data_IF_580381011186
#
_entry.id   IF_580381011186
#
_cell.length_a   1.000
_cell.length_b   1.000
_cell.length_c   1.000
_cell.angle_alpha   90.00
_cell.angle_beta   90.00
_cell.angle_gamma   90.00
#
_symmetry.space_group_name_H-M   'P 1'
#
loop_
_entity.id
_entity.type
_entity.pdbx_description
1 polymer ?
#
# COMPACT_ATOMS: atom_id res chain seq x y z
N UNK A 1 9.45 12.02 16.24
CA UNK A 1 8.52 12.64 16.07
C UNK A 1 7.39 12.25 15.37
N UNK A 2 7.26 12.98 13.76
CA UNK A 2 6.32 12.39 12.88
C UNK A 2 5.56 11.36 13.25
N UNK A 3 6.12 10.05 13.16
CA UNK A 3 5.59 8.71 13.25
C UNK A 3 5.09 8.39 14.10
N UNK A 4 5.56 8.16 15.50
CA UNK A 4 4.58 8.34 16.75
C UNK A 4 3.02 9.03 16.13
N UNK A 5 3.08 10.02 16.02
CA UNK A 5 1.90 10.83 16.00
C UNK A 5 0.94 10.80 14.94
N UNK A 6 1.45 9.60 13.52
CA UNK A 6 0.73 9.44 12.56
C UNK A 6 0.15 8.21 13.11
N UNK A 7 1.02 7.33 13.67
CA UNK A 7 0.38 5.97 14.04
C UNK A 7 -0.84 5.51 15.38
N UNK A 8 -0.68 7.29 15.97
CA UNK A 8 -1.61 6.99 16.79
C UNK A 8 -2.89 7.79 16.37
N UNK A 9 -2.80 8.62 15.60
CA UNK A 9 -3.81 9.14 14.74
C UNK A 9 -4.26 7.38 14.52
N UNK A 10 -3.59 6.84 12.84
CA UNK A 10 -4.14 5.51 12.87
C UNK A 10 -5.16 5.13 13.67
N UNK A 11 -4.33 4.25 14.74
CA UNK A 11 -5.03 3.85 15.75
C UNK A 11 -6.40 4.34 16.49
N UNK A 12 -6.26 5.51 16.73
CA UNK A 12 -7.79 6.28 17.22
C UNK A 12 -8.43 6.54 16.12
N UNK A 13 -8.24 6.04 14.50
CA UNK A 13 -9.63 6.33 13.91
C UNK A 13 -9.73 4.39 13.76
N UNK A 14 -8.46 4.00 13.81
CA UNK A 14 -9.46 2.44 13.99
C UNK A 14 -10.46 2.09 15.15
N UNK A 15 -9.74 2.75 16.21
CA UNK A 15 -10.96 2.54 17.19
C UNK A 15 -12.04 3.17 17.16
N UNK A 16 -12.15 4.36 16.58
CA UNK A 16 -13.79 4.57 16.09
C UNK A 16 -14.64 3.44 15.21
N UNK A 17 -13.70 3.15 14.17
CA UNK A 17 -14.13 2.39 13.01
C UNK A 17 -14.42 1.06 13.62
N UNK A 18 -13.92 0.89 13.96
CA UNK A 18 -13.62 -1.09 14.67
C UNK A 18 -14.67 -1.56 15.99
N UNK A 19 -16.05 -1.04 16.09
CA UNK A 19 -17.03 -0.93 17.00
C UNK A 19 -16.90 -2.13 17.68
N UNK A 20 -17.50 -2.90 16.07
CA UNK A 20 -18.02 -4.25 16.34
C UNK A 20 -16.90 -5.26 15.92
N UNK A 21 -17.44 -6.67 15.88
CA UNK A 21 -16.90 -8.03 15.76
C UNK A 21 -17.46 -8.36 14.49
N UNK A 22 -16.80 -8.59 13.73
CA UNK A 22 -17.12 -8.70 12.30
C UNK A 22 -17.33 -10.15 12.08
N UNK A 23 -17.26 -11.09 13.19
CA UNK A 23 -17.68 -12.81 13.37
C UNK A 23 -19.17 -12.89 13.66
N UNK A 24 -19.42 -11.97 14.99
CA UNK A 24 -21.04 -12.30 15.47
C UNK A 24 -21.68 -10.65 15.93
N UNK A 25 -21.44 -9.63 15.35
CA UNK A 25 -21.92 -8.50 15.85
C UNK A 25 -21.28 -7.94 17.38
N UNK A 26 -21.23 -8.57 17.99
CA UNK A 26 -21.50 -7.67 19.34
C UNK A 26 -20.13 -7.02 19.40
N UNK A 27 -19.84 -5.90 20.45
CA UNK A 27 -19.38 -5.09 20.87
C UNK A 27 -17.76 -5.28 20.92
N UNK A 28 -16.81 -4.57 20.73
CA UNK A 28 -15.54 -5.07 20.44
C UNK A 28 -14.86 -4.37 22.04
N UNK A 29 -13.86 -4.53 22.41
CA UNK A 29 -13.22 -3.82 24.08
C UNK A 29 -11.53 -3.74 23.62
N UNK A 30 -11.40 -2.33 23.68
CA UNK A 30 -9.69 -2.31 23.65
C UNK A 30 -8.88 -3.72 24.42
N UNK A 31 -7.63 -4.18 24.55
CA UNK A 31 -7.00 -4.61 25.36
C UNK A 31 -5.26 -4.52 24.80
N UNK A 32 -4.24 -4.11 25.62
CA UNK A 32 -3.05 -4.44 25.43
C UNK A 32 -2.97 -2.68 24.97
N UNK A 33 -3.34 -2.01 26.33
CA UNK A 33 -3.44 -0.26 25.68
C UNK A 33 -3.62 0.15 24.25
N UNK A 34 -4.95 -0.41 23.66
CA UNK A 34 -5.19 -0.18 22.92
C UNK A 34 -5.21 -1.01 21.34
N UNK A 35 -3.86 -1.74 21.37
CA UNK A 35 -3.23 -2.19 20.35
C UNK A 35 -3.78 -3.14 20.13
N UNK A 36 -5.18 -3.54 20.59
CA UNK A 36 -5.43 -4.75 20.13
C UNK A 36 -7.24 -4.53 20.82
N UNK A 37 -8.25 -5.05 20.16
CA UNK A 37 -9.50 -5.18 20.46
C UNK A 37 -9.84 -6.44 20.56
N UNK A 38 -10.97 -6.38 21.60
CA UNK A 38 -11.68 -8.31 21.58
C UNK A 38 -12.63 -8.34 21.61
N UNK A 39 -13.44 -9.28 21.08
CA UNK A 39 -15.24 -9.51 21.05
C UNK A 39 -15.54 -9.48 22.82
N UNK A 40 -16.66 -8.79 23.29
CA UNK A 40 -16.89 -9.04 24.34
C UNK A 40 -17.78 -10.06 24.66
N UNK A 41 -18.05 -10.91 23.45
CA UNK A 41 -19.09 -12.00 23.96
C UNK A 41 -17.94 -12.92 24.58
N UNK A 42 -18.66 -14.05 25.26
CA UNK A 42 -17.69 -14.84 26.21
C UNK A 42 -17.94 -16.10 24.96
N UNK A 43 -18.68 -16.27 24.37
CA UNK A 43 -18.42 -17.52 22.92
C UNK A 43 -17.53 -17.30 22.26
N UNK A 44 -17.27 -15.88 21.55
CA UNK A 44 -16.77 -15.67 20.55
C UNK A 44 -14.97 -15.74 20.58
N UNK A 45 -14.82 -14.51 21.54
CA UNK A 45 -13.54 -13.83 22.09
C UNK A 45 -12.72 -13.76 21.03
N UNK A 46 -13.67 -13.71 19.64
CA UNK A 46 -12.02 -12.94 19.06
C UNK A 46 -11.35 -11.80 18.55
N UNK A 47 -10.04 -12.13 18.39
CA UNK A 47 -9.08 -10.64 18.34
C UNK A 47 -9.19 -10.21 17.57
N UNK A 48 -9.28 -8.39 17.30
CA UNK A 48 -9.37 -7.56 16.21
C UNK A 48 -7.79 -6.68 16.20
N UNK A 49 -7.58 -6.83 15.52
CA UNK A 49 -6.17 -6.13 15.02
C UNK A 49 -6.26 -5.00 14.07
N UNK A 50 -5.54 -4.08 13.97
CA UNK A 50 -5.61 -2.65 12.72
C UNK A 50 -5.28 -3.55 11.64
N UNK A 51 -5.57 -3.13 10.74
CA UNK A 51 -5.04 -3.65 9.48
C UNK A 51 -4.20 -2.61 8.98
N UNK A 52 -3.25 -3.69 8.26
CA UNK A 52 -1.70 -2.72 7.34
C UNK A 52 -2.19 -3.59 6.23
N UNK A 53 -2.09 -2.74 5.03
CA UNK A 53 -2.27 -2.76 3.84
C UNK A 53 -0.69 -2.68 3.30
N UNK A 54 -0.24 -3.56 2.68
CA UNK A 54 0.88 -3.13 1.88
C UNK A 54 1.24 -2.64 0.73
N UNK A 55 2.25 -2.07 0.22
CA UNK A 55 1.57 -0.85 -0.97
C UNK A 55 3.20 -1.14 -1.74
N UNK A 56 2.94 -0.79 -2.78
CA UNK A 56 4.34 -0.85 -3.60
C UNK A 56 4.38 0.43 -3.87
N UNK A 57 5.61 1.43 -4.17
CA UNK A 57 5.95 2.44 -4.98
C UNK A 57 7.12 2.21 -5.70
N UNK A 58 7.03 2.55 -7.60
CA UNK A 58 7.76 2.93 -8.00
C UNK A 58 8.32 3.64 -8.87
N UNK A 59 9.13 3.73 -9.15
CA UNK A 59 9.65 4.80 -10.31
C UNK A 59 10.37 4.51 -11.12
N UNK A 60 9.69 4.41 -12.40
CA UNK A 60 10.11 3.62 -13.67
C UNK A 60 10.94 4.40 -14.29
N UNK A 61 12.63 4.19 -14.61
CA UNK A 61 13.33 4.77 -15.00
C UNK A 61 13.81 4.25 -16.53
N UNK A 62 13.66 5.20 -17.53
CA UNK A 62 14.04 5.01 -18.91
C UNK A 62 15.65 5.98 -19.04
N UNK A 63 16.64 5.41 -18.92
CA UNK A 63 18.05 5.49 -18.10
C UNK A 63 18.98 6.34 -19.60
N UNK A 64 18.48 5.23 -20.80
CA UNK A 64 18.76 5.83 -21.99
C UNK A 64 18.83 7.93 -22.52
N UNK A 65 17.60 7.89 -22.07
CA UNK A 65 16.78 9.37 -22.21
C UNK A 65 16.72 9.91 -21.28
N UNK A 66 17.13 9.70 -19.97
CA UNK A 66 17.55 10.23 -18.47
C UNK A 66 16.27 10.82 -18.16
N UNK A 67 15.15 10.05 -18.20
CA UNK A 67 13.40 10.34 -17.77
C UNK A 67 13.46 9.48 -16.86
N UNK A 68 12.35 9.70 -16.40
CA UNK A 68 11.35 9.18 -15.25
C UNK A 68 9.58 9.02 -15.61
N UNK A 69 9.11 7.43 -14.99
CA UNK A 69 7.83 7.86 -15.44
C UNK A 69 7.09 8.59 -14.06
N UNK A 70 5.83 9.47 -14.49
CA UNK A 70 5.39 10.03 -13.31
C UNK A 70 3.73 10.20 -13.62
N UNK A 71 2.51 9.66 -12.37
CA UNK A 71 1.69 9.92 -12.78
C UNK A 71 1.21 11.08 -12.33
N UNK A 72 -0.17 11.17 -12.79
CA UNK A 72 -1.25 12.26 -11.94
C UNK A 72 -3.01 11.94 -12.05
N UNK A 73 -3.08 11.79 -10.91
CA UNK A 73 -4.43 11.20 -10.72
C UNK A 73 -5.26 12.58 -10.70
N UNK A 74 -6.49 12.70 -11.57
CA UNK A 74 -7.51 13.59 -11.78
C UNK A 74 -8.08 14.38 -10.35
N UNK A 75 -7.90 13.60 -9.44
CA UNK A 75 -8.15 13.85 -7.80
C UNK A 75 -7.34 14.98 -7.27
N UNK A 76 -6.05 14.41 -7.92
CA UNK A 76 -4.53 15.42 -7.26
C UNK A 76 -4.52 16.89 -7.59
N UNK A 77 -4.47 17.84 -6.13
CA UNK A 77 -4.19 18.76 -6.69
C UNK A 77 -3.28 19.61 -8.40
N UNK A 78 -3.99 20.66 -8.46
CA UNK A 78 -2.68 21.06 -9.92
C UNK A 78 -1.86 20.82 -9.77
N UNK A 79 -0.92 20.09 -10.72
CA UNK A 79 0.37 20.15 -10.89
C UNK A 79 1.51 19.56 -9.78
N UNK A 80 0.74 18.64 -8.83
CA UNK A 80 1.19 17.06 -8.21
C UNK A 80 1.40 16.35 -9.18
N UNK A 81 2.71 15.40 -9.16
CA UNK A 81 2.78 14.33 -9.95
C UNK A 81 3.61 13.39 -8.74
N UNK A 82 3.18 12.26 -8.82
CA UNK A 82 3.62 11.49 -8.07
C UNK A 82 4.09 9.51 -9.24
N UNK A 83 5.08 9.03 -8.03
CA UNK A 83 5.40 7.89 -8.60
C UNK A 83 3.79 6.65 -8.76
N UNK A 84 3.87 5.68 -9.66
CA UNK A 84 2.86 5.03 -9.70
C UNK A 84 2.98 4.29 -8.03
N UNK A 85 2.14 3.72 -7.75
CA UNK A 85 1.84 2.96 -6.74
C UNK A 85 0.21 1.91 -6.35
N UNK A 86 0.87 1.25 -6.29
CA UNK A 86 -0.11 -0.37 -6.29
C UNK A 86 -0.33 -1.19 -4.66
N UNK A 87 -1.20 -1.69 -4.68
CA UNK A 87 -1.28 -2.36 -3.41
C UNK A 87 -0.86 -3.91 -4.02
N UNK A 88 -0.21 -4.74 -2.74
CA UNK A 88 -0.45 -6.23 -3.01
C UNK A 88 -0.70 -7.27 -2.95
N UNK A 89 -1.48 -8.05 -4.20
CA UNK A 89 -2.28 -8.95 -3.71
C UNK A 89 -2.30 -9.70 -3.27
N UNK A 90 -2.47 -9.72 -1.66
CA UNK A 90 -2.27 -11.19 -0.82
C UNK A 90 -3.94 -11.60 -0.98
N UNK A 91 -3.57 -13.13 -1.67
CA UNK A 91 -4.65 -13.76 -2.65
C UNK A 91 -5.37 -14.95 -1.09
N UNK A 92 -6.26 -14.24 -0.10
CA UNK A 92 -6.88 -15.29 0.64
C UNK A 92 -7.33 -16.13 0.21
N UNK A 93 -7.29 -16.84 -1.08
CA UNK A 93 -8.77 -17.98 -1.45
C UNK A 93 -7.81 -18.90 -1.80
N UNK A 94 -8.39 -20.17 -1.51
CA UNK A 94 -7.80 -21.64 -1.96
C UNK A 94 -6.65 -21.80 -2.25
N UNK A 95 -5.92 -22.74 -1.51
CA UNK A 95 -4.45 -23.60 -1.17
C UNK A 95 -3.73 -23.81 -2.43
N UNK A 96 -3.73 -23.12 -3.65
CA UNK A 96 -3.02 -22.78 -4.67
C UNK A 96 -2.27 -22.13 -5.34
N UNK A 97 -2.51 -20.55 -4.60
CA UNK A 97 -2.17 -19.30 -5.08
C UNK A 97 -1.84 -18.91 -3.38
N UNK A 98 0.09 -18.57 -4.10
CA UNK A 98 0.67 -18.18 -3.37
C UNK A 98 0.51 -16.76 -3.66
N UNK A 99 0.32 -15.63 -2.48
CA UNK A 99 0.42 -14.75 -3.10
C UNK A 99 1.45 -13.85 -3.38
N UNK A 100 1.42 -12.32 -4.60
CA UNK A 100 2.52 -12.11 -5.32
C UNK A 100 3.88 -11.48 -4.30
N UNK A 101 4.99 -11.80 -4.81
CA UNK A 101 5.92 -11.22 -4.72
C UNK A 101 5.95 -9.65 -4.18
N UNK A 102 6.75 -8.60 -3.55
CA UNK A 102 6.53 -7.19 -3.92
C UNK A 102 6.92 -7.00 -5.67
N UNK A 103 8.60 -7.46 -6.45
CA UNK A 103 8.44 -7.20 -7.26
C UNK A 103 7.51 -7.72 -8.35
N UNK A 104 6.56 -8.51 -8.04
CA UNK A 104 5.94 -9.14 -9.12
C UNK A 104 4.55 -8.01 -9.16
N UNK A 105 4.12 -7.45 -7.55
CA UNK A 105 3.18 -6.52 -7.45
C UNK A 105 3.92 -4.99 -8.22
N UNK A 106 4.91 -4.85 -8.41
CA UNK A 106 5.55 -4.02 -9.11
C UNK A 106 5.52 -4.00 -10.47
N UNK A 107 6.04 -5.21 -11.35
CA UNK A 107 5.23 -5.11 -12.65
C UNK A 107 3.81 -5.35 -12.87
N UNK A 108 2.97 -6.03 -12.47
CA UNK A 108 1.89 -6.00 -12.34
C UNK A 108 1.34 -4.66 -12.31
N UNK A 109 1.33 -3.65 -11.02
CA UNK A 109 1.02 -2.53 -10.64
C UNK A 109 1.04 -2.31 -12.37
N UNK A 110 2.92 -1.36 -12.45
CA UNK A 110 3.17 -0.69 -13.63
C UNK A 110 3.02 -1.39 -15.15
N UNK A 111 2.32 -2.29 -15.09
CA UNK A 111 1.50 -2.99 -16.50
C UNK A 111 0.57 -2.52 -16.83
N UNK A 112 -0.58 -2.84 -15.37
CA UNK A 112 -1.76 -2.34 -15.65
C UNK A 112 -2.03 -1.06 -15.87
N UNK A 113 -1.03 0.05 -14.97
CA UNK A 113 -1.12 1.24 -15.52
C UNK A 113 -0.67 1.94 -16.32
N UNK A 114 -0.15 1.05 -16.99
CA UNK A 114 0.60 2.22 -18.02
C UNK A 114 1.18 1.00 -19.33
N UNK A 115 0.94 -0.05 -18.87
CA UNK A 115 1.04 -0.92 -20.54
C UNK A 115 2.60 -0.89 -20.71
N UNK A 116 3.68 -0.82 -19.72
CA UNK A 116 4.92 -0.84 -20.03
C UNK A 116 5.71 -2.21 -18.97
N UNK A 117 6.59 -2.66 -19.49
CA UNK A 117 7.39 -3.72 -18.87
C UNK A 117 8.83 -3.73 -18.85
N UNK A 118 8.50 -3.93 -17.47
CA UNK A 118 9.89 -3.77 -16.69
C UNK A 118 10.75 -4.56 -16.06
N UNK A 119 12.06 -4.08 -16.03
CA UNK A 119 13.02 -4.99 -16.31
C UNK A 119 13.27 -5.45 -14.64
N UNK A 120 14.33 -5.15 -13.99
CA UNK A 120 14.90 -5.04 -13.24
C UNK A 120 14.27 -4.29 -12.52
N UNK A 121 14.16 -4.80 -11.28
CA UNK A 121 13.10 -3.97 -10.03
C UNK A 121 14.27 -3.73 -8.44
N UNK A 122 14.73 -3.14 -8.32
CA UNK A 122 15.55 -2.68 -7.14
C UNK A 122 14.62 -2.48 -6.07
N UNK A 123 14.57 -2.84 -4.85
CA UNK A 123 14.14 -2.29 -3.72
C UNK A 123 15.25 -1.23 -3.06
N UNK A 124 14.49 -0.12 -2.93
CA UNK A 124 15.22 0.90 -1.95
C UNK A 124 15.36 1.18 -0.46
N UNK A 125 14.21 1.26 0.07
CA UNK A 125 13.60 1.38 1.61
C UNK A 125 11.91 1.07 1.60
N UNK A 126 11.56 0.88 3.00
CA UNK A 126 10.11 1.04 2.97
C UNK A 126 9.86 1.66 4.67
N UNK A 127 8.64 2.50 4.58
CA UNK A 127 8.47 3.52 5.43
C UNK A 127 6.38 3.04 5.85
N UNK A 128 6.48 3.11 7.06
CA UNK A 128 4.31 3.17 7.85
C UNK A 128 4.25 4.82 6.82
N UNK A 129 3.37 4.01 6.23
CA UNK A 129 2.33 5.43 5.76
C UNK A 129 0.92 5.57 5.78
N UNK A 130 0.99 6.70 7.20
CA UNK A 130 -0.38 6.96 7.92
C UNK A 130 -1.68 7.26 6.76
N UNK A 131 -2.70 5.92 6.51
CA UNK A 131 -4.01 6.43 5.63
C UNK A 131 -4.82 6.86 6.52
N UNK A 132 -5.81 7.59 6.27
CA UNK A 132 -7.11 7.79 6.93
C UNK A 132 -7.58 6.85 7.34
N UNK A 133 -8.00 5.76 6.65
CA UNK A 133 -8.99 4.54 7.42
C UNK A 133 -8.30 3.37 7.50
N UNK A 134 -7.07 3.05 6.87
CA UNK A 134 -6.10 2.06 7.53
C UNK A 134 -4.49 2.55 7.08
N UNK A 135 -3.75 1.78 7.92
CA UNK A 135 -2.57 1.93 7.95
C UNK A 135 -2.11 1.14 7.20
N UNK A 136 -0.76 1.89 6.01
CA UNK A 136 -0.19 0.89 4.80
C UNK A 136 1.04 0.89 5.28
N UNK A 137 1.72 0.22 4.64
CA UNK A 137 3.21 -0.47 4.74
C UNK A 137 4.19 -0.32 3.45
N UNK A 138 4.27 1.18 2.85
CA UNK A 138 4.99 1.24 1.50
C UNK A 138 6.30 0.76 1.49
N UNK A 139 6.89 -0.19 0.21
CA UNK A 139 7.67 -0.37 0.07
C UNK A 139 7.99 0.42 -1.64
N UNK A 140 9.47 1.31 -1.32
CA UNK A 140 10.07 1.80 -2.23
C UNK A 140 10.99 0.96 -3.21
N UNK A 141 10.67 1.04 -4.44
CA UNK A 141 11.38 0.46 -5.80
C UNK A 141 11.61 1.13 -7.13
N UNK A 142 12.81 1.16 -7.61
CA UNK A 142 13.00 1.86 -9.00
C UNK A 142 12.84 0.59 -9.93
N UNK A 143 12.71 1.02 -11.25
CA UNK A 143 12.84 -0.17 -12.43
C UNK A 143 13.03 0.49 -13.95
N UNK A 144 13.75 -0.18 -14.44
CA UNK A 144 14.10 0.28 -16.10
C UNK A 144 13.46 -0.23 -16.82
N UNK A 145 12.96 0.14 -17.85
CA UNK A 145 12.36 0.15 -18.76
C UNK A 145 12.77 -0.76 -19.61
N UNK A 146 11.93 -2.23 -20.01
CA UNK A 146 12.10 -2.75 -21.01
C UNK A 146 11.58 -2.09 -22.11
N UNK A 147 10.58 -1.94 -22.66
CA UNK A 147 9.92 -1.47 -24.01
C UNK A 147 10.39 -0.04 -24.17
N UNK A 148 10.48 0.44 -25.53
CA UNK A 148 10.06 1.63 -25.98
C UNK A 148 8.76 1.91 -26.34
N UNK A 149 7.98 2.28 -25.31
CA UNK A 149 6.16 2.44 -25.66
C UNK A 149 6.59 3.70 -25.46
N UNK A 150 6.36 4.71 -26.22
CA UNK A 150 6.42 5.94 -25.76
C UNK A 150 4.76 6.56 -25.53
N UNK A 151 4.80 6.78 -24.41
CA UNK A 151 3.53 7.36 -23.18
C UNK A 151 3.71 8.04 -22.03
N UNK A 152 3.94 9.56 -21.85
CA UNK A 152 4.43 10.13 -20.78
C UNK A 152 5.38 9.93 -19.54
N UNK A 153 6.31 10.61 -20.49
CA UNK A 153 8.07 10.69 -19.44
C UNK A 153 8.04 11.67 -19.08
N UNK A 154 7.81 12.22 -17.78
CA UNK A 154 8.38 13.63 -17.66
C UNK A 154 10.02 13.62 -17.61
N UNK A 155 10.70 15.09 -18.67
CA UNK A 155 11.98 15.12 -18.24
C UNK A 155 12.36 15.97 -16.96
N UNK A 156 13.35 15.04 -16.33
CA UNK A 156 13.77 15.83 -15.10
C UNK A 156 15.11 16.71 -15.57
N UNK A 157 15.13 18.04 -16.19
CA UNK A 157 16.29 18.82 -16.08
C UNK A 157 17.00 19.04 -14.76
#
# INVERSE_FOLDING_TARGET
MLLVCDQARALLEWHSISQFCGHCGEKTVPKEAGRRKQCSSGLCRKRVYPRVDPVVIMLVIDRENNRALLSRQSRFVPRMWSCLAGFIEVTLGNMSDTGESLEEAVRRETWEETGIEVGEVVYHSSQPWPGMNVAKFVFCFTTDNCTHHMGFFLCFQ
#
